data_IF_551799122390
#
_entry.id   IF_551799122390
#
_cell.length_a   1.000
_cell.length_b   1.000
_cell.length_c   1.000
_cell.angle_alpha   90.00
_cell.angle_beta   90.00
_cell.angle_gamma   90.00
#
_symmetry.space_group_name_H-M   'P 1'
#
loop_
_entity.id
_entity.type
_entity.pdbx_description
1 polymer ?
#
# COMPACT_ATOMS: atom_id res chain seq x y z
N UNK A 1 24.68 -13.19 -0.87
CA UNK A 1 24.06 -12.28 0.14
C UNK A 1 22.60 -12.91 0.84
N UNK A 2 22.52 -13.81 1.42
CA UNK A 2 20.82 -14.27 1.69
C UNK A 2 20.22 -13.23 2.91
N UNK A 3 19.19 -12.39 2.51
CA UNK A 3 17.92 -11.78 2.68
C UNK A 3 17.57 -12.15 4.12
N UNK A 4 17.34 -12.07 5.45
CA UNK A 4 17.25 -12.64 6.61
C UNK A 4 15.65 -11.93 6.78
N UNK A 5 14.49 -13.67 7.00
CA UNK A 5 13.42 -13.73 7.25
C UNK A 5 12.83 -12.00 7.41
N UNK A 6 13.66 -11.80 8.85
CA UNK A 6 13.52 -10.39 9.79
C UNK A 6 13.45 -8.94 8.52
N UNK A 7 14.52 -8.74 7.77
CA UNK A 7 14.59 -7.73 7.06
C UNK A 7 13.23 -7.91 5.68
N UNK A 8 12.63 -8.85 5.47
CA UNK A 8 11.62 -9.05 4.75
C UNK A 8 10.11 -8.71 5.32
N UNK A 9 10.03 -9.02 6.19
CA UNK A 9 9.10 -8.87 6.89
C UNK A 9 9.05 -7.66 7.60
N UNK A 10 9.98 -6.86 8.06
CA UNK A 10 10.47 -5.34 8.30
C UNK A 10 9.70 -4.54 6.61
N UNK A 11 10.45 -5.01 5.30
CA UNK A 11 10.30 -4.49 4.33
C UNK A 11 8.83 -4.55 3.88
N UNK A 12 8.11 -5.36 4.34
CA UNK A 12 6.55 -5.87 3.92
C UNK A 12 5.60 -4.99 4.80
N UNK A 13 6.22 -4.99 5.99
CA UNK A 13 5.50 -4.27 7.00
C UNK A 13 5.37 -2.63 6.82
N UNK A 14 6.72 -2.36 6.10
CA UNK A 14 6.77 -0.75 5.83
C UNK A 14 5.74 -0.63 4.74
N UNK A 15 6.19 -1.85 3.38
CA UNK A 15 5.33 -1.29 2.34
C UNK A 15 3.69 -1.40 2.68
N UNK A 16 3.01 -2.46 3.50
CA UNK A 16 1.87 -2.20 3.78
C UNK A 16 1.27 -0.83 4.97
N UNK A 17 2.33 -0.30 5.89
CA UNK A 17 2.15 0.67 6.52
C UNK A 17 2.14 2.21 5.29
N UNK A 18 2.85 2.02 4.39
CA UNK A 18 3.17 2.92 3.29
C UNK A 18 1.88 2.70 2.47
N UNK A 19 1.64 2.08 2.27
CA UNK A 19 0.10 2.01 1.31
C UNK A 19 -1.35 2.09 2.03
N UNK A 20 -1.18 1.50 3.27
CA UNK A 20 -2.42 1.80 4.00
C UNK A 20 -2.56 3.61 3.59
N UNK A 21 -1.38 4.29 3.79
CA UNK A 21 -1.51 5.80 4.21
C UNK A 21 -1.45 6.29 2.56
N UNK A 22 -1.35 5.80 1.76
CA UNK A 22 -1.62 6.01 0.69
C UNK A 22 -2.85 5.69 -0.39
N UNK A 23 -3.20 4.78 -0.20
CA UNK A 23 -4.68 4.30 -0.54
C UNK A 23 -5.54 4.89 0.24
N UNK A 24 -5.31 4.93 2.01
CA UNK A 24 -6.64 6.58 2.60
C UNK A 24 -6.07 7.80 1.70
N UNK A 25 -4.95 7.84 1.22
CA UNK A 25 -5.09 9.15 1.03
C UNK A 25 -5.79 9.79 -0.79
N UNK A 26 -5.67 8.55 -1.45
CA UNK A 26 -6.44 8.90 -2.52
C UNK A 26 -7.36 8.30 -2.60
N UNK A 27 -8.21 7.62 -1.23
CA UNK A 27 -10.09 7.69 -0.96
C UNK A 27 -10.28 9.13 -0.96
N UNK A 28 -9.70 9.58 0.22
CA UNK A 28 -9.96 11.03 0.86
C UNK A 28 -9.96 12.09 -0.27
N UNK A 29 -8.95 12.22 -0.66
CA UNK A 29 -8.11 12.97 -1.63
C UNK A 29 -7.35 13.14 -2.84
N UNK A 30 -8.34 12.58 -4.05
CA UNK A 30 -8.09 12.08 -5.02
C UNK A 30 -7.60 12.65 -6.08
N UNK A 31 -7.51 14.61 -5.88
CA UNK A 31 -7.40 15.71 -6.67
C UNK A 31 -5.61 15.50 -6.14
N UNK A 32 -5.16 15.52 -5.21
CA UNK A 32 -4.20 15.68 -4.42
C UNK A 32 -3.34 14.83 -5.01
N UNK A 33 -3.83 13.11 -5.37
CA UNK A 33 -3.22 12.01 -5.27
C UNK A 33 -2.79 12.35 -7.20
N UNK A 34 -3.86 12.68 -7.68
CA UNK A 34 -3.66 13.05 -9.14
C UNK A 34 -2.22 14.09 -9.32
N UNK A 35 -2.06 15.08 -8.11
CA UNK A 35 -1.22 16.29 -8.22
C UNK A 35 0.13 15.57 -7.85
N UNK A 36 0.42 14.63 -6.98
CA UNK A 36 1.35 13.91 -6.66
C UNK A 36 2.15 12.88 -7.52
N UNK A 37 0.93 12.10 -8.44
CA UNK A 37 1.13 11.45 -9.43
C UNK A 37 2.20 12.52 -10.38
N UNK A 38 1.03 13.15 -10.98
CA UNK A 38 1.55 14.80 -12.19
C UNK A 38 3.22 15.50 -11.76
N UNK A 39 3.56 15.48 -10.61
CA UNK A 39 4.70 15.97 -10.02
C UNK A 39 5.73 15.25 -10.06
N UNK A 40 5.63 13.72 -9.76
CA UNK A 40 6.70 12.81 -9.99
C UNK A 40 6.71 12.26 -11.47
N UNK A 41 5.63 12.38 -12.47
CA UNK A 41 5.76 12.35 -13.56
C UNK A 41 6.39 13.41 -14.30
N UNK A 42 6.38 14.93 -14.08
CA UNK A 42 6.87 15.80 -14.20
C UNK A 42 8.93 15.23 -13.88
N UNK A 43 9.26 14.76 -12.77
CA UNK A 43 11.09 14.78 -12.32
C UNK A 43 11.05 13.90 -13.50
N UNK A 44 10.40 12.84 -13.85
CA UNK A 44 10.99 12.08 -15.14
C UNK A 44 10.63 12.15 -16.34
N UNK A 45 10.89 13.99 -16.88
CA UNK A 45 10.16 14.26 -18.20
C UNK A 45 9.14 13.63 -18.67
N UNK A 46 8.72 13.25 -18.06
CA UNK A 46 7.26 12.39 -18.56
C UNK A 46 5.89 13.30 -19.21
N UNK A 47 5.62 13.58 -20.76
CA UNK A 47 4.41 13.93 -20.94
C UNK A 47 3.58 13.29 -20.72
N UNK A 48 2.62 13.51 -19.68
CA UNK A 48 1.06 13.06 -19.12
C UNK A 48 0.20 14.01 -20.30
N UNK A 49 -0.53 12.78 -20.86
CA UNK A 49 -1.83 13.01 -21.70
C UNK A 49 -2.72 13.87 -21.02
N UNK A 50 -3.44 14.60 -21.47
CA UNK A 50 -4.57 15.65 -21.52
C UNK A 50 -5.29 14.64 -20.57
N UNK A 51 -5.63 15.13 -19.01
CA UNK A 51 -6.47 14.06 -17.92
C UNK A 51 -7.95 13.59 -18.24
N UNK A 52 -8.78 13.10 -18.68
CA UNK A 52 -10.19 13.09 -18.08
C UNK A 52 -10.47 12.95 -16.60
N UNK A 53 -10.45 14.53 -16.29
CA UNK A 53 -10.78 14.48 -14.71
C UNK A 53 -11.35 13.97 -13.73
N UNK A 54 -12.99 13.76 -14.40
CA UNK A 54 -13.91 13.23 -13.68
C UNK A 54 -13.36 11.53 -13.58
N UNK A 55 -12.62 11.16 -14.61
CA UNK A 55 -12.89 9.63 -14.59
C UNK A 55 -11.39 9.76 -13.80
N UNK A 56 -10.71 9.77 -14.20
CA UNK A 56 -9.36 9.93 -13.11
C UNK A 56 -9.73 10.11 -11.66
N UNK A 57 -10.62 11.16 -11.01
CA UNK A 57 -11.11 10.75 -9.65
C UNK A 57 -11.52 9.93 -9.22
N UNK A 58 -12.35 9.11 -10.37
CA UNK A 58 -13.30 7.85 -9.91
C UNK A 58 -12.57 6.74 -9.49
N UNK A 59 -11.32 6.75 -10.66
CA UNK A 59 -10.14 5.95 -10.78
C UNK A 59 -9.07 5.60 -9.71
N UNK A 60 -8.78 7.01 -9.48
CA UNK A 60 -7.72 7.29 -8.39
C UNK A 60 -8.28 6.51 -7.20
N UNK A 61 -9.24 6.94 -6.62
CA UNK A 61 -10.46 6.75 -5.17
C UNK A 61 -10.88 4.96 -5.37
N UNK A 62 -10.77 4.48 -6.85
CA UNK A 62 -10.74 3.07 -6.61
C UNK A 62 -9.73 2.12 -6.64
N UNK A 63 -8.56 2.93 -7.00
CA UNK A 63 -6.90 2.05 -7.06
C UNK A 63 -6.92 2.58 -5.45
N UNK A 64 -6.99 3.52 -5.36
CA UNK A 64 -6.72 4.22 -3.90
C UNK A 64 -7.43 2.59 -2.55
N UNK A 65 -8.52 2.23 -3.05
CA UNK A 65 -9.60 1.30 -2.10
C UNK A 65 -8.72 0.12 -2.17
N UNK A 66 -8.20 0.08 -3.39
CA UNK A 66 -7.69 -1.71 -3.89
C UNK A 66 -6.43 -1.73 -2.96
N UNK A 67 -5.57 -0.63 -3.35
CA UNK A 67 -4.09 -0.28 -2.32
C UNK A 67 -4.69 -0.18 -1.01
N UNK A 68 -5.31 -0.02 -0.49
CA UNK A 68 -5.94 0.08 1.33
C UNK A 68 -6.12 -1.02 1.68
N UNK A 69 -6.86 -1.91 0.97
CA UNK A 69 -7.47 -3.52 1.46
C UNK A 69 -5.98 -4.47 0.81
N UNK A 70 -5.66 -4.41 -0.41
CA UNK A 70 -4.37 -4.90 -0.43
C UNK A 70 -3.83 -4.88 0.64
N UNK A 71 -3.17 -3.65 1.33
CA UNK A 71 -2.18 -3.24 2.45
C UNK A 71 -2.37 -3.69 3.47
N UNK A 72 -4.30 -3.59 4.00
CA UNK A 72 -4.18 -4.21 5.19
C UNK A 72 -4.70 -5.73 5.50
N UNK A 73 -4.56 -5.92 4.11
CA UNK A 73 -4.50 -7.55 4.36
C UNK A 73 -2.56 -8.20 4.21
N UNK A 74 -2.22 -7.48 3.72
CA UNK A 74 -0.77 -7.56 4.03
C UNK A 74 -0.11 -7.34 5.47
N UNK A 75 -0.73 -6.36 6.13
CA UNK A 75 -0.97 -5.94 7.37
C UNK A 75 -1.11 -7.49 8.46
N UNK A 76 -2.29 -7.52 8.46
CA UNK A 76 -2.85 -8.92 8.79
C UNK A 76 -2.56 -9.73 8.80
N UNK A 77 -1.42 -10.92 7.51
CA UNK A 77 -1.47 -11.70 7.15
C UNK A 77 0.34 -11.67 8.18
N UNK A 78 0.89 -10.44 7.92
CA UNK A 78 2.45 -10.45 9.32
C UNK A 78 2.02 -10.56 10.50
N UNK A 79 0.92 -9.88 10.56
CA UNK A 79 0.45 -9.76 11.91
C UNK A 79 0.29 -11.60 12.90
N UNK A 80 -0.63 -11.74 11.91
CA UNK A 80 -1.18 -13.19 12.16
C UNK A 80 0.27 -14.51 12.17
N UNK A 81 1.33 -13.95 11.41
CA UNK A 81 2.39 -15.03 10.72
C UNK A 81 3.06 -14.96 12.11
N UNK A 82 3.37 -14.01 12.79
CA UNK A 82 3.98 -13.50 14.14
C UNK A 82 3.46 -14.54 15.48
N UNK A 83 1.67 -14.36 15.74
CA UNK A 83 1.07 -14.29 16.46
C UNK A 83 0.91 -15.89 16.38
N UNK A 84 1.11 -17.04 15.52
CA UNK A 84 1.47 -18.12 15.26
C UNK A 84 2.80 -18.81 15.70
N UNK A 85 3.80 -18.21 15.55
CA UNK A 85 5.00 -18.06 15.56
C UNK A 85 5.41 -18.07 17.26
N UNK A 86 4.75 -16.79 17.86
CA UNK A 86 4.89 -16.94 19.41
C UNK A 86 4.33 -17.47 20.53
N UNK A 87 2.69 -17.90 20.11
CA UNK A 87 2.04 -19.12 20.67
C UNK A 87 2.95 -20.06 20.60
N UNK A 88 3.09 -20.75 22.40
CA UNK A 88 3.39 -22.02 22.97
C UNK A 88 2.28 -22.74 22.39
N UNK A 89 2.95 -23.77 21.90
CA UNK A 89 1.50 -25.21 21.62
C UNK A 89 0.55 -25.45 23.18
N UNK A 90 -0.12 -24.71 23.25
CA UNK A 90 -0.98 -25.18 24.92
C UNK A 90 -1.80 -25.74 24.33
N UNK A 91 -2.32 -26.20 23.12
CA UNK A 91 -3.50 -27.41 22.64
C UNK A 91 -2.88 -28.67 21.97
N UNK A 92 -1.91 -29.07 22.28
CA UNK A 92 -1.72 -31.29 22.10
C UNK A 92 -1.98 -31.31 23.99
N UNK A 93 -2.70 -31.50 24.39
CA UNK A 93 -3.41 -32.77 25.23
C UNK A 93 -4.35 -33.66 24.32
#
# INVERSE_FOLDING_TARGET
MTISIEWLEGILGFVALFGIFLGFLSIASPRRSIQLYQKMMQIFNWRVEPIRYEQELKNTRALGALVLLVSIAIFIALFRAKWFLYLPPIYLK
#
